data_IF_649798033959
#
_entry.id   IF_649798033959
#
_cell.length_a   1.000
_cell.length_b   1.000
_cell.length_c   1.000
_cell.angle_alpha   90.00
_cell.angle_beta   90.00
_cell.angle_gamma   90.00
#
_symmetry.space_group_name_H-M   'P 1'
#
loop_
_entity.id
_entity.type
_entity.pdbx_description
1 polymer ?
#
# COMPACT_ATOMS: atom_id res chain seq x y z
N UNK A 1 9.83 12.39 -8.32
CA UNK A 1 8.87 12.85 -6.87
C UNK A 1 7.55 11.84 -7.90
N UNK A 2 7.55 10.29 -7.83
CA UNK A 2 6.39 9.71 -8.37
C UNK A 2 5.51 9.50 -7.56
N UNK A 3 4.28 9.24 -7.26
CA UNK A 3 2.88 8.76 -6.15
C UNK A 3 3.96 7.34 -5.08
N UNK A 4 4.21 6.73 -5.75
CA UNK A 4 5.04 5.66 -5.17
C UNK A 4 6.24 5.91 -4.46
N UNK A 5 7.53 7.57 -4.40
CA UNK A 5 7.96 7.91 -3.77
C UNK A 5 7.61 8.87 -2.44
N UNK A 6 6.17 9.47 -2.90
CA UNK A 6 5.91 10.24 -2.19
C UNK A 6 4.51 9.68 -1.54
N UNK A 7 4.45 8.52 -1.49
CA UNK A 7 3.92 7.51 -0.16
C UNK A 7 4.71 6.54 0.32
N UNK A 8 6.20 6.23 0.19
CA UNK A 8 6.99 5.34 0.72
C UNK A 8 7.61 6.15 1.56
N UNK A 9 8.24 7.43 1.29
CA UNK A 9 8.36 8.29 2.53
C UNK A 9 7.82 8.90 3.60
N UNK A 10 6.39 8.40 3.37
CA UNK A 10 5.55 8.55 4.69
C UNK A 10 4.89 7.06 5.24
N UNK A 11 5.19 5.81 4.32
CA UNK A 11 5.14 4.52 4.98
C UNK A 11 6.65 4.70 5.89
N UNK A 12 8.12 4.81 5.20
CA UNK A 12 9.22 4.82 6.19
C UNK A 12 9.30 5.86 7.71
N UNK A 13 8.38 6.90 7.79
CA UNK A 13 8.44 7.85 9.10
C UNK A 13 7.24 7.17 9.99
N UNK A 14 6.81 6.36 9.18
CA UNK A 14 5.53 5.63 9.88
C UNK A 14 5.65 4.36 10.45
N UNK A 15 7.06 3.41 10.19
CA UNK A 15 7.57 2.38 10.49
C UNK A 15 9.05 2.85 11.66
N UNK A 16 9.07 3.81 11.20
CA UNK A 16 10.19 4.24 12.59
C UNK A 16 9.50 4.85 13.35
N UNK A 17 8.60 5.63 13.65
CA UNK A 17 7.27 5.81 14.80
C UNK A 17 6.90 4.46 15.36
N UNK A 18 6.62 3.59 14.81
CA UNK A 18 6.12 2.71 15.25
C UNK A 18 7.11 1.71 15.77
N UNK A 19 8.43 1.58 15.94
CA UNK A 19 9.29 1.09 16.16
C UNK A 19 9.52 1.67 17.67
N UNK A 20 9.50 2.90 17.72
CA UNK A 20 9.62 3.39 19.08
C UNK A 20 8.81 3.15 19.79
N UNK A 21 7.46 2.54 19.82
CA UNK A 21 6.31 2.20 20.21
C UNK A 21 6.00 1.06 20.25
N UNK A 22 7.79 -0.32 19.86
CA UNK A 22 7.07 -1.52 20.20
C UNK A 22 6.05 -2.11 18.97
N UNK A 23 5.45 -1.28 18.37
CA UNK A 23 4.65 -1.90 16.88
C UNK A 23 5.11 -2.64 16.41
N UNK A 24 4.74 -3.54 15.78
CA UNK A 24 5.51 -4.55 14.67
C UNK A 24 5.09 -3.96 13.09
N UNK A 25 5.79 -4.21 12.55
CA UNK A 25 5.48 -3.93 10.94
C UNK A 25 4.99 -4.60 10.60
N UNK A 26 4.16 -5.67 10.93
CA UNK A 26 2.73 -6.27 10.72
C UNK A 26 1.90 -5.70 10.79
N UNK A 27 1.48 -5.53 11.95
CA UNK A 27 0.40 -4.13 12.49
C UNK A 27 0.30 -2.80 11.76
N UNK A 28 1.39 -2.46 11.29
CA UNK A 28 1.18 -1.23 10.22
C UNK A 28 1.26 -1.45 9.18
N UNK A 29 1.72 -2.06 8.92
CA UNK A 29 1.15 -2.95 7.19
C UNK A 29 -0.33 -3.56 6.82
N UNK A 30 -0.68 -4.01 7.56
CA UNK A 30 -2.18 -3.78 7.74
C UNK A 30 -2.94 -2.79 8.01
N UNK A 31 -2.59 -1.80 8.79
CA UNK A 31 -3.03 -0.71 8.99
C UNK A 31 -3.23 0.14 7.48
N UNK A 32 -2.06 0.21 6.83
CA UNK A 32 -2.04 0.64 5.33
C UNK A 32 -2.99 -0.11 4.30
N UNK A 33 -3.02 -1.12 4.47
CA UNK A 33 -3.42 -1.92 3.48
C UNK A 33 -5.37 -1.31 3.79
N UNK A 34 -5.74 -1.23 5.30
CA UNK A 34 -7.07 -0.95 5.11
C UNK A 34 -7.15 0.33 4.94
N UNK A 35 -6.44 1.13 5.18
CA UNK A 35 -6.48 2.55 4.53
C UNK A 35 -6.39 2.19 3.14
N UNK A 36 -5.83 1.56 2.28
CA UNK A 36 -5.83 1.86 1.25
C UNK A 36 -7.35 1.60 0.44
N UNK A 37 -7.50 0.03 1.38
CA UNK A 37 -8.94 -0.58 0.69
C UNK A 37 -9.87 0.64 0.67
N UNK A 38 -10.11 1.88 2.74
CA UNK A 38 -10.91 2.70 2.57
C UNK A 38 -10.81 3.04 1.17
N UNK A 39 -9.71 3.99 0.78
CA UNK A 39 -9.69 5.21 -0.31
C UNK A 39 -10.09 4.45 -1.64
N UNK A 40 -10.20 3.17 -2.05
CA UNK A 40 -10.63 2.49 -2.97
C UNK A 40 -11.97 2.10 -2.84
N UNK A 41 -12.75 2.10 -1.84
CA UNK A 41 -14.16 1.56 -1.89
C UNK A 41 -14.93 3.01 -2.14
N UNK A 42 -14.63 4.52 -2.10
CA UNK A 42 -14.97 5.34 -2.87
C UNK A 42 -15.72 5.23 -4.44
N UNK A 43 -15.07 4.55 -5.07
CA UNK A 43 -14.99 4.29 -6.81
C UNK A 43 -14.93 2.96 -6.91
N UNK A 44 -14.52 2.28 -6.32
CA UNK A 44 -14.39 0.60 -6.88
C UNK A 44 -15.49 -0.40 -6.19
N UNK A 45 -15.86 -1.26 -6.44
CA UNK A 45 -16.58 -2.62 -6.04
C UNK A 45 -15.54 -2.87 -4.93
N UNK A 46 -16.06 -4.31 -3.72
CA UNK A 46 -15.18 -5.09 -3.52
C UNK A 46 -14.39 -6.47 -4.59
N UNK A 47 -14.81 -6.56 -5.21
CA UNK A 47 -14.06 -7.54 -5.98
C UNK A 47 -13.41 -7.11 -7.12
N UNK A 48 -13.75 -5.90 -7.46
CA UNK A 48 -12.77 -4.99 -7.93
C UNK A 48 -11.33 -4.57 -7.27
N UNK A 49 -11.52 -3.93 -6.04
CA UNK A 49 -10.60 -4.43 -4.96
C UNK A 49 -9.83 -5.26 -5.09
N UNK A 50 -10.55 -6.57 -4.67
CA UNK A 50 -9.84 -7.69 -4.84
C UNK A 50 -8.51 -8.19 -5.79
N UNK A 51 -9.86 -7.93 -6.91
CA UNK A 51 -8.61 -7.83 -8.37
C UNK A 51 -7.25 -7.39 -8.66
N UNK A 52 -7.46 -5.72 -8.22
CA UNK A 52 -6.60 -4.66 -7.74
C UNK A 52 -5.49 -5.28 -6.59
N UNK A 53 -6.01 -6.03 -5.76
CA UNK A 53 -4.91 -6.28 -4.53
C UNK A 53 -4.00 -7.27 -4.68
N UNK A 54 -4.60 -8.91 -5.56
CA UNK A 54 -4.35 -9.74 -6.50
C UNK A 54 -3.22 -9.04 -7.51
N UNK A 55 -3.33 -8.41 -8.10
CA UNK A 55 -2.55 -7.81 -9.46
C UNK A 55 -1.16 -7.29 -8.74
N UNK A 56 -1.57 -6.49 -7.59
CA UNK A 56 0.09 -5.72 -7.08
C UNK A 56 0.21 -6.68 -6.59
N UNK A 57 -0.05 -7.84 -5.53
CA UNK A 57 1.08 -8.73 -5.08
C UNK A 57 1.41 -9.57 -6.05
N UNK A 58 1.09 -9.82 -7.44
CA UNK A 58 1.42 -10.95 -8.24
C UNK A 58 2.66 -10.23 -9.05
N UNK A 59 2.86 -8.49 -9.01
CA UNK A 59 3.71 -7.67 -9.98
C UNK A 59 4.45 -6.82 -8.89
N UNK A 60 4.39 -7.22 -7.61
CA UNK A 60 5.36 -6.42 -6.86
C UNK A 60 6.59 -6.70 -6.91
N UNK A 61 7.19 -5.62 -7.81
CA UNK A 61 9.18 -5.62 -7.59
C UNK A 61 9.18 -4.98 -6.92
N UNK A 62 10.43 -5.37 -6.16
CA UNK A 62 10.83 -4.73 -4.80
C UNK A 62 11.99 -3.41 -5.18
N UNK A 63 12.42 -4.01 -6.49
CA UNK A 63 13.25 -2.45 -7.32
C UNK A 63 12.62 -1.27 -8.25
N UNK A 64 11.19 -2.02 -8.59
CA UNK A 64 10.06 -0.74 -9.74
C UNK A 64 8.88 -0.24 -8.99
N UNK A 65 8.32 0.93 -8.80
CA UNK A 65 7.66 1.01 -8.75
C UNK A 65 6.44 0.51 -9.23
N UNK A 66 5.26 -0.08 -8.85
CA UNK A 66 4.07 -0.79 -9.59
C UNK A 66 3.79 0.29 -10.76
N UNK A 67 3.96 -0.43 -11.97
CA UNK A 67 3.38 0.24 -12.51
C UNK A 67 1.99 0.42 -12.95
N UNK A 68 1.10 1.07 -12.83
CA UNK A 68 -0.23 1.11 -13.19
C UNK A 68 -0.64 1.06 -14.57
N UNK A 69 -0.40 -0.25 -15.28
CA UNK A 69 -0.88 -0.05 -16.69
C UNK A 69 -2.08 -0.53 -16.89
N UNK A 70 -3.24 0.22 -16.87
CA UNK A 70 -4.39 -0.52 -17.03
C UNK A 70 -4.55 -0.32 -18.70
N UNK A 71 -5.13 -1.21 -19.40
CA UNK A 71 -5.57 -1.23 -20.78
C UNK A 71 -6.71 -0.23 -21.02
#
# INVERSE_FOLDING_TARGET
>A
MSAYELVSRHIEAALADAATQSISSDVVARCLLSEAIRLFKKERSNDDIAAELMAAADNLDEDAPLAFIRP
#
